data_IF_003522984597
#
_entry.id   IF_003522984597
#
_cell.length_a   1.000
_cell.length_b   1.000
_cell.length_c   1.000
_cell.angle_alpha   90.00
_cell.angle_beta   90.00
_cell.angle_gamma   90.00
#
_symmetry.space_group_name_H-M   'P 1'
#
loop_
_entity.id
_entity.type
_entity.pdbx_description
1 polymer ?
#
# COMPACT_ATOMS: atom_id res chain seq x y z
N UNK A 1 43.97 -3.99 24.69
CA UNK A 1 42.38 -3.35 24.06
C UNK A 1 43.21 -2.79 22.84
N UNK A 2 42.75 -3.04 21.22
CA UNK A 2 42.86 -2.22 20.80
C UNK A 2 41.33 -1.96 19.90
N UNK A 3 41.23 -0.80 20.65
CA UNK A 3 40.10 0.42 19.92
C UNK A 3 40.01 0.67 17.83
N UNK A 4 39.68 -0.48 17.75
CA UNK A 4 38.79 -0.34 16.37
C UNK A 4 37.79 1.06 15.97
N UNK A 5 39.25 2.16 16.02
CA UNK A 5 38.69 2.66 15.11
C UNK A 5 38.13 3.13 14.40
N UNK A 6 36.53 3.03 14.45
CA UNK A 6 35.68 2.64 12.86
C UNK A 6 36.25 3.88 11.79
N UNK A 7 36.46 3.66 10.75
CA UNK A 7 36.66 5.13 9.66
C UNK A 7 35.83 5.55 9.87
N UNK A 8 35.77 7.21 9.73
CA UNK A 8 34.46 8.38 9.88
C UNK A 8 33.52 7.86 8.51
N UNK A 9 33.71 7.35 7.85
CA UNK A 9 33.06 7.09 6.61
C UNK A 9 32.24 5.50 6.96
N UNK A 10 32.97 4.41 7.65
CA UNK A 10 32.10 3.43 8.19
C UNK A 10 31.13 3.53 8.57
N UNK A 11 31.56 4.93 9.90
CA UNK A 11 30.70 5.02 10.86
C UNK A 11 28.97 5.78 10.33
N UNK A 12 29.35 6.55 9.19
CA UNK A 12 28.12 7.65 8.47
C UNK A 12 27.80 6.47 7.68
N UNK A 13 28.23 5.31 7.15
CA UNK A 13 27.51 4.30 6.36
C UNK A 13 26.62 3.94 7.39
N UNK A 14 26.75 3.13 8.46
CA UNK A 14 26.26 2.86 9.38
C UNK A 14 25.16 3.47 9.88
N UNK A 15 24.97 5.05 10.57
CA UNK A 15 24.32 5.59 10.53
C UNK A 15 23.04 5.89 9.18
N UNK A 16 23.74 6.08 8.21
CA UNK A 16 22.14 5.86 7.29
C UNK A 16 21.83 3.93 6.77
N UNK A 17 22.32 3.09 7.57
CA UNK A 17 21.80 2.27 7.04
C UNK A 17 20.84 1.73 8.69
N UNK A 18 21.27 2.75 9.83
CA UNK A 18 20.00 2.85 11.13
C UNK A 18 18.93 3.52 10.81
N UNK A 19 19.08 4.36 9.89
CA UNK A 19 18.13 5.40 9.65
C UNK A 19 17.36 4.32 8.64
N UNK A 20 17.86 3.68 7.58
CA UNK A 20 17.09 3.13 6.50
C UNK A 20 16.47 1.95 7.48
N UNK A 21 17.16 1.61 8.28
CA UNK A 21 16.02 0.48 9.06
C UNK A 21 15.16 0.77 10.13
N UNK A 22 15.10 1.70 10.57
CA UNK A 22 14.23 2.73 11.20
C UNK A 22 13.20 3.55 10.63
N UNK A 23 13.43 3.88 9.72
CA UNK A 23 12.60 4.31 8.87
C UNK A 23 11.59 3.52 7.63
N UNK A 24 12.09 1.89 7.85
CA UNK A 24 11.74 1.27 7.38
C UNK A 24 9.86 0.96 6.84
N UNK A 25 9.37 1.54 8.37
CA UNK A 25 7.83 1.95 8.07
C UNK A 25 7.16 2.77 7.33
N UNK A 26 8.33 4.22 6.90
CA UNK A 26 7.78 4.72 5.98
C UNK A 26 7.69 4.04 4.65
N UNK A 27 8.97 3.71 3.90
CA UNK A 27 8.73 3.42 2.69
C UNK A 27 7.96 1.85 2.50
N UNK A 28 7.10 1.27 3.57
CA UNK A 28 6.43 0.36 3.74
C UNK A 28 5.14 1.02 3.18
N UNK A 29 4.79 1.67 4.00
CA UNK A 29 3.04 2.54 4.16
C UNK A 29 3.17 3.39 2.82
N UNK A 30 4.52 3.89 2.19
CA UNK A 30 4.19 4.50 0.81
C UNK A 30 3.86 3.31 0.07
N UNK A 31 4.89 2.67 0.09
CA UNK A 31 4.41 1.17 -0.97
C UNK A 31 3.26 0.51 -1.16
N UNK A 32 2.34 0.56 0.48
CA UNK A 32 1.31 0.31 0.43
C UNK A 32 -0.03 1.12 0.25
N UNK A 33 0.52 1.98 0.06
CA UNK A 33 -0.76 3.52 -0.57
C UNK A 33 -0.57 3.01 -1.86
N UNK A 34 0.98 3.48 -2.13
CA UNK A 34 0.92 3.52 -3.66
C UNK A 34 -0.11 2.51 -4.21
N UNK A 35 -0.16 0.82 -3.84
CA UNK A 35 -0.20 -0.46 -4.20
C UNK A 35 -1.58 -0.11 -4.11
N UNK A 36 -2.35 0.20 -3.24
CA UNK A 36 -3.89 0.46 -3.13
C UNK A 36 -4.55 1.33 -3.81
N UNK A 37 -3.78 2.34 -4.06
CA UNK A 37 -4.16 3.56 -4.90
C UNK A 37 -4.25 3.22 -6.58
N UNK A 38 -2.89 2.97 -6.57
CA UNK A 38 -2.31 2.60 -7.85
C UNK A 38 -3.17 1.15 -8.74
N UNK A 39 -3.55 0.22 -8.21
CA UNK A 39 -4.05 -0.96 -8.81
C UNK A 39 -5.97 -0.55 -8.78
N UNK A 40 -6.40 -0.05 -7.57
CA UNK A 40 -7.69 0.28 -7.86
C UNK A 40 -8.10 1.52 -9.03
N UNK A 41 -6.84 2.29 -9.18
CA UNK A 41 -7.46 3.60 -9.87
C UNK A 41 -7.12 3.16 -11.80
N UNK A 42 -5.62 2.02 -11.47
CA UNK A 42 -5.79 1.36 -13.03
C UNK A 42 -6.59 0.43 -13.33
N UNK A 43 -7.50 0.03 -12.22
CA UNK A 43 -8.48 -1.16 -12.52
C UNK A 43 -9.68 -0.12 -13.11
N UNK A 44 -10.38 1.06 -12.74
CA UNK A 44 -11.42 1.93 -12.71
C UNK A 44 -11.01 2.42 -14.09
N UNK A 45 -9.46 2.70 -14.49
CA UNK A 45 -9.15 3.47 -15.84
C UNK A 45 -9.29 2.26 -17.18
N UNK A 46 -8.79 0.69 -16.69
CA UNK A 46 -8.40 -0.08 -17.97
C UNK A 46 -9.88 -0.66 -18.44
N UNK A 47 -11.15 -0.80 -17.05
CA UNK A 47 -12.76 -1.29 -17.35
C UNK A 47 -13.43 0.23 -17.93
N UNK A 48 -12.81 1.38 -17.78
CA UNK A 48 -13.72 2.77 -18.08
C UNK A 48 -14.78 2.85 -17.34
N UNK A 49 -14.90 3.83 -17.59
CA UNK A 49 -16.68 4.92 -17.08
C UNK A 49 -17.58 3.40 -16.92
N UNK A 50 -17.71 3.08 -18.41
CA UNK A 50 -18.85 2.05 -18.40
C UNK A 50 -19.16 0.45 -17.68
N UNK A 51 -17.68 0.05 -17.85
CA UNK A 51 -17.39 -1.00 -16.99
C UNK A 51 -17.38 -0.79 -15.60
N UNK A 52 -16.76 0.15 -14.87
CA UNK A 52 -16.69 0.46 -13.88
C UNK A 52 -18.44 0.92 -13.44
N UNK A 53 -19.36 1.36 -13.86
CA UNK A 53 -20.99 1.54 -13.70
C UNK A 53 -21.48 0.45 -13.52
N UNK A 54 -21.27 -0.11 -14.65
CA UNK A 54 -21.92 -1.45 -14.64
C UNK A 54 -21.56 -2.42 -13.26
N UNK A 55 -20.04 -2.52 -13.19
CA UNK A 55 -19.91 -3.27 -11.84
C UNK A 55 -20.17 -2.98 -10.63
N UNK A 56 -20.51 -1.38 -10.25
CA UNK A 56 -20.97 -1.02 -9.50
C UNK A 56 -22.77 -1.19 -8.95
N UNK A 57 -23.54 -1.57 -10.19
CA UNK A 57 -24.44 -1.81 -10.30
C UNK A 57 -24.83 -3.10 -9.84
N UNK A 58 -23.75 -4.19 -10.21
CA UNK A 58 -24.36 -5.32 -9.73
C UNK A 58 -23.86 -5.50 -8.26
N UNK A 59 -23.10 -5.24 -7.99
CA UNK A 59 -22.47 -5.24 -6.04
C UNK A 59 -23.70 -4.17 -5.66
N UNK A 60 -24.52 -3.86 -6.43
CA UNK A 60 -25.51 -2.79 -5.06
C UNK A 60 -26.42 -3.72 -5.33
N UNK A 61 -26.85 -4.93 -6.22
CA UNK A 61 -28.12 -5.12 -6.62
C UNK A 61 -27.58 -6.46 -5.61
N UNK A 62 -26.32 -6.98 -5.64
CA UNK A 62 -25.91 -8.29 -4.93
C UNK A 62 -26.43 -8.18 -3.33
N UNK A 63 -25.49 -7.03 -2.72
CA UNK A 63 -25.39 -6.21 -1.12
C UNK A 63 -26.89 -5.99 -0.96
N UNK A 64 -28.07 -5.34 -1.92
CA UNK A 64 -29.39 -5.53 -1.41
C UNK A 64 -30.17 -7.02 -1.52
N UNK A 65 -30.00 -7.46 -2.29
CA UNK A 65 -30.42 -8.74 -2.12
C UNK A 65 -30.17 -9.60 -0.87
N UNK A 66 -29.09 -9.78 -0.57
CA UNK A 66 -28.26 -9.95 0.55
C UNK A 66 -28.50 -9.77 1.76
N UNK A 67 -28.89 -8.54 1.57
CA UNK A 67 -29.24 -7.65 3.35
C UNK A 67 -30.66 -7.98 3.06
N UNK A 68 -31.62 -7.56 2.59
CA UNK A 68 -33.21 -8.62 2.47
C UNK A 68 -33.84 -9.64 2.64
N UNK A 69 -32.46 -10.92 1.96
CA UNK A 69 -32.12 -11.87 2.70
C UNK A 69 -31.67 -12.44 3.71
N UNK A 70 -30.74 -11.47 4.80
CA UNK A 70 -30.07 -11.72 5.76
C UNK A 70 -31.03 -10.75 7.10
N UNK A 71 -31.80 -9.65 6.00
CA UNK A 71 -32.22 -8.99 7.50
C UNK A 71 -34.30 -9.66 7.57
N UNK A 72 -34.39 -10.57 6.79
CA UNK A 72 -35.82 -11.22 7.36
C UNK A 72 -35.52 -12.28 8.01
#
# INVERSE_FOLDING_TARGET
MSEKKETPERQRERLRQEELKRNRSGSMSDGFNRASSGSLVDLVNSLGWKGTGILIIVIILLFTIGSFVFNR
#
